data_IF_450953750639
#
_entry.id   IF_450953750639
#
_cell.length_a   1.000
_cell.length_b   1.000
_cell.length_c   1.000
_cell.angle_alpha   90.00
_cell.angle_beta   90.00
_cell.angle_gamma   90.00
#
_symmetry.space_group_name_H-M   'P 1'
#
loop_
_entity.id
_entity.type
_entity.pdbx_description
1 polymer ?
#
# COMPACT_ATOMS: atom_id res chain seq x y z
N UNK A 1 -15.71 -6.93 -15.87
CA UNK A 1 -15.20 -7.56 -15.11
C UNK A 1 -15.96 -7.83 -14.03
N UNK A 2 -16.22 -8.62 -13.03
CA UNK A 2 -17.06 -9.16 -11.85
C UNK A 2 -15.86 -9.02 -10.86
N UNK A 3 -14.82 -9.42 -11.13
CA UNK A 3 -13.97 -9.53 -9.95
C UNK A 3 -12.30 -8.33 -10.20
N UNK A 4 -12.05 -6.97 -9.85
CA UNK A 4 -11.24 -6.44 -9.87
C UNK A 4 -10.41 -6.28 -8.73
N UNK A 5 -8.86 -6.53 -9.00
CA UNK A 5 -7.89 -6.60 -8.08
C UNK A 5 -6.45 -4.98 -8.57
N UNK A 6 -6.68 -5.12 -7.73
CA UNK A 6 -5.23 -3.79 -7.83
C UNK A 6 -4.43 -3.62 -6.89
N UNK A 7 -3.07 -4.62 -7.22
CA UNK A 7 -2.24 -5.06 -6.52
C UNK A 7 -1.31 -3.90 -6.80
N UNK A 8 -0.54 -3.31 -5.88
CA UNK A 8 0.26 -1.99 -5.93
C UNK A 8 1.84 -2.90 -4.82
N UNK A 9 3.01 -2.31 -5.33
CA UNK A 9 3.92 -2.48 -4.99
C UNK A 9 4.12 -0.96 -4.52
N UNK A 10 4.12 -0.22 -3.08
CA UNK A 10 4.77 0.39 -3.03
C UNK A 10 6.31 0.67 -2.89
N UNK A 11 7.38 2.11 -3.56
CA UNK A 11 8.33 2.25 -3.77
C UNK A 11 8.92 1.10 -4.72
N UNK A 12 8.17 0.08 -5.30
CA UNK A 12 9.08 -0.84 -5.93
C UNK A 12 9.69 -0.44 -7.66
N UNK A 13 10.88 -0.38 -7.75
CA UNK A 13 11.54 -0.26 -8.93
C UNK A 13 12.13 -1.41 -9.64
N UNK A 14 12.30 -1.26 -11.16
CA UNK A 14 13.17 -2.25 -11.59
C UNK A 14 14.00 -2.78 -10.96
N UNK A 15 14.66 -2.39 -10.30
CA UNK A 15 16.09 -2.73 -9.50
C UNK A 15 15.80 -3.33 -8.32
N UNK A 16 15.03 -2.77 -7.58
CA UNK A 16 14.27 -3.98 -6.55
C UNK A 16 13.86 -5.21 -7.00
N UNK A 17 12.60 -4.97 -8.08
CA UNK A 17 12.48 -6.03 -8.93
C UNK A 17 13.33 -7.36 -9.21
N UNK A 18 14.53 -6.60 -9.94
CA UNK A 18 15.55 -7.33 -10.09
C UNK A 18 16.75 -8.15 -9.40
N UNK A 19 16.58 -7.08 -8.17
CA UNK A 19 17.48 -7.76 -6.58
C UNK A 19 16.70 -8.97 -5.78
N UNK A 20 15.58 -8.79 -6.08
CA UNK A 20 14.58 -10.07 -5.65
C UNK A 20 14.67 -10.70 -6.52
N UNK A 21 14.60 -10.89 -7.53
CA UNK A 21 14.71 -11.93 -8.56
C UNK A 21 15.77 -12.31 -8.79
N UNK A 22 17.00 -11.90 -8.55
CA UNK A 22 18.17 -12.31 -8.21
C UNK A 22 18.10 -13.31 -7.20
N UNK A 23 17.97 -12.76 -5.73
CA UNK A 23 18.01 -13.51 -4.71
C UNK A 23 16.80 -14.47 -4.41
N UNK A 24 15.83 -14.63 -5.12
CA UNK A 24 14.83 -15.72 -5.42
C UNK A 24 15.14 -17.13 -5.84
N UNK A 25 16.06 -16.48 -7.07
CA UNK A 25 16.27 -17.62 -8.11
C UNK A 25 17.96 -18.05 -7.67
N UNK A 26 18.49 -17.14 -6.67
CA UNK A 26 19.91 -17.71 -6.90
C UNK A 26 20.75 -17.58 -8.19
N UNK A 27 20.07 -16.67 -9.08
CA UNK A 27 20.81 -16.34 -10.69
C UNK A 27 20.38 -15.07 -10.94
N UNK A 28 21.57 -14.49 -12.29
CA UNK A 28 21.35 -13.48 -12.97
C UNK A 28 20.77 -13.51 -13.85
N UNK A 29 19.14 -13.76 -13.85
CA UNK A 29 18.50 -13.79 -15.07
C UNK A 29 17.69 -12.53 -15.82
N UNK A 30 16.78 -11.55 -14.81
CA UNK A 30 16.35 -10.69 -15.06
C UNK A 30 17.11 -9.52 -15.56
N UNK A 31 17.16 -9.03 -16.36
CA UNK A 31 17.36 -8.04 -17.38
C UNK A 31 16.68 -6.98 -18.22
N UNK A 32 15.59 -7.31 -18.38
CA UNK A 32 14.17 -6.66 -18.90
C UNK A 32 12.87 -6.84 -19.46
N UNK A 33 12.06 -6.05 -18.66
CA UNK A 33 10.66 -6.74 -19.36
C UNK A 33 9.96 -7.97 -18.95
N UNK A 34 9.64 -9.14 -18.98
CA UNK A 34 8.80 -10.10 -18.58
C UNK A 34 9.92 -11.34 -18.25
N UNK A 35 9.57 -11.45 -16.98
CA UNK A 35 9.78 -13.26 -16.32
C UNK A 35 11.37 -13.07 -16.24
N UNK A 36 11.77 -14.20 -15.24
CA UNK A 36 13.10 -14.37 -14.86
C UNK A 36 13.02 -14.59 -13.56
N UNK A 37 11.97 -14.84 -12.55
CA UNK A 37 12.08 -15.19 -11.64
C UNK A 37 11.17 -15.11 -10.51
N UNK A 38 10.45 -14.19 -10.32
CA UNK A 38 9.00 -13.60 -9.65
C UNK A 38 7.89 -14.36 -9.89
N UNK A 39 6.94 -14.93 -9.16
CA UNK A 39 5.71 -15.14 -10.15
C UNK A 39 5.28 -14.61 -10.60
N UNK A 40 5.02 -13.10 -10.55
CA UNK A 40 4.40 -12.32 -11.42
C UNK A 40 4.97 -11.90 -12.44
N UNK A 41 6.28 -12.08 -12.51
CA UNK A 41 6.90 -12.20 -13.89
C UNK A 41 6.94 -13.42 -14.90
N UNK A 42 6.87 -14.25 -14.56
CA UNK A 42 6.80 -15.93 -14.65
C UNK A 42 5.47 -16.96 -14.98
N UNK A 43 4.38 -15.57 -14.35
CA UNK A 43 3.34 -15.83 -14.44
C UNK A 43 2.31 -16.28 -16.16
N UNK A 44 1.98 -17.43 -16.34
CA UNK A 44 1.31 -17.70 -17.56
C UNK A 44 0.17 -17.93 -17.58
N UNK A 45 -0.82 -17.96 -16.32
CA UNK A 45 -2.23 -18.93 -16.75
C UNK A 45 -3.04 -17.80 -17.61
N UNK A 46 -2.88 -16.54 -18.00
CA UNK A 46 -3.88 -15.74 -18.93
C UNK A 46 -2.96 -15.15 -19.62
N UNK A 47 -3.39 -14.54 -20.89
CA UNK A 47 -3.62 -12.94 -21.29
C UNK A 47 -2.74 -12.30 -20.88
N UNK A 48 -1.88 -11.54 -20.85
CA UNK A 48 -1.06 -10.57 -19.92
C UNK A 48 -0.36 -9.20 -21.05
N UNK A 49 -0.84 -8.27 -20.55
CA UNK A 49 -0.22 -7.14 -21.19
C UNK A 49 0.59 -6.64 -19.93
N UNK A 50 1.41 -5.57 -20.65
CA UNK A 50 2.49 -4.99 -19.64
C UNK A 50 2.85 -3.77 -20.35
N UNK A 51 3.63 -2.72 -19.50
CA UNK A 51 3.75 -1.24 -19.88
C UNK A 51 4.59 -0.62 -18.43
N UNK A 52 4.79 0.38 -19.03
CA UNK A 52 5.20 1.85 -17.91
C UNK A 52 4.23 2.73 -17.54
N UNK A 53 4.26 3.39 -17.47
CA UNK A 53 3.75 4.74 -17.19
C UNK A 53 4.78 5.71 -16.04
N UNK A 54 3.91 6.92 -16.06
CA UNK A 54 5.07 8.13 -15.54
C UNK A 54 4.12 8.24 -13.58
N UNK A 55 4.56 8.40 -12.83
CA UNK A 55 3.92 8.92 -11.65
C UNK A 55 4.56 9.99 -11.33
N UNK A 56 4.10 10.72 -12.19
CA UNK A 56 5.09 12.25 -11.24
C UNK A 56 3.07 13.22 -10.99
N UNK A 57 3.82 14.03 -9.78
CA UNK A 57 2.86 14.82 -9.46
C UNK A 57 2.36 16.24 -10.35
N UNK A 58 1.71 16.86 -9.67
CA UNK A 58 1.28 18.05 -10.69
C UNK A 58 2.00 19.19 -10.26
N UNK A 59 2.48 18.87 -8.66
CA UNK A 59 3.58 19.90 -8.04
C UNK A 59 3.93 19.62 -6.97
N UNK A 60 4.86 20.24 -5.70
CA UNK A 60 5.26 19.55 -4.45
C UNK A 60 4.91 20.81 -3.97
N UNK A 61 4.95 20.61 -2.62
CA UNK A 61 5.27 22.07 -1.70
C UNK A 61 3.48 22.77 -1.46
N UNK A 62 2.59 21.99 -1.79
CA UNK A 62 1.14 22.83 -1.84
C UNK A 62 0.80 23.30 -0.05
N UNK A 63 0.06 24.32 0.38
CA UNK A 63 -0.11 24.46 1.66
C UNK A 63 -1.66 24.20 1.57
N UNK A 64 -1.91 23.28 2.45
CA UNK A 64 -2.99 23.41 3.30
C UNK A 64 -3.44 23.87 4.32
N UNK A 65 -4.53 23.64 5.19
CA UNK A 65 -5.29 23.66 6.74
C UNK A 65 -6.02 22.16 6.71
N UNK A 66 -5.32 21.34 7.57
CA UNK A 66 -6.24 20.06 7.79
C UNK A 66 -7.35 20.05 8.57
N UNK A 67 -7.19 20.78 9.34
CA UNK A 67 -8.64 21.41 10.54
C UNK A 67 -9.43 21.72 9.61
N UNK A 68 -9.68 21.90 8.48
CA UNK A 68 -10.49 23.08 7.79
C UNK A 68 -10.65 22.14 6.22
N UNK A 69 -9.90 20.76 6.09
CA UNK A 69 -9.77 20.41 4.95
C UNK A 69 -9.38 21.24 3.55
N UNK A 70 -8.97 22.15 3.60
CA UNK A 70 -8.21 23.22 2.23
C UNK A 70 -7.81 23.44 1.92
N UNK A 71 -7.09 23.37 0.69
CA UNK A 71 -5.38 23.99 0.05
C UNK A 71 -5.62 25.44 0.16
N UNK A 72 -4.55 26.30 1.19
CA UNK A 72 -4.66 27.52 0.78
C UNK A 72 -3.64 28.21 0.31
N UNK A 73 -2.44 27.45 -0.43
CA UNK A 73 -1.93 28.24 -1.69
C UNK A 73 -1.52 27.08 -2.81
N UNK A 74 -2.80 26.83 -3.66
CA UNK A 74 -2.68 25.54 -4.86
C UNK A 74 -1.47 25.76 -5.66
N UNK A 75 -0.81 25.23 -6.14
CA UNK A 75 0.35 25.13 -7.03
C UNK A 75 1.49 24.65 -6.77
N UNK A 76 1.89 25.15 -5.37
CA UNK A 76 3.05 25.06 -4.66
C UNK A 76 4.27 25.75 -4.80
N UNK A 77 5.67 25.07 -4.68
CA UNK A 77 6.93 25.43 -5.20
C UNK A 77 7.18 24.86 -5.93
N UNK A 78 7.25 23.81 -5.97
CA UNK A 78 8.28 23.11 -7.46
C UNK A 78 6.75 22.03 -8.36
N UNK A 79 7.21 23.10 -9.32
CA UNK A 79 5.87 21.84 -10.41
C UNK A 79 6.51 20.52 -10.76
N UNK A 80 5.43 19.36 -10.63
CA UNK A 80 5.91 18.52 -11.60
C UNK A 80 5.85 18.49 -12.72
N UNK A 81 6.17 17.01 -13.31
CA UNK A 81 6.81 16.99 -14.62
C UNK A 81 7.22 15.98 -15.06
N UNK A 82 7.58 15.16 -16.12
CA UNK A 82 8.61 14.18 -16.22
C UNK A 82 8.35 13.98 -18.22
N UNK A 83 9.45 14.88 -18.74
CA UNK A 83 10.29 14.50 -19.97
C UNK A 83 10.50 13.14 -20.02
N UNK A 84 9.95 12.33 -21.24
CA UNK A 84 10.15 11.02 -21.49
C UNK A 84 11.20 10.97 -22.40
N UNK A 85 12.22 12.07 -22.56
CA UNK A 85 12.95 12.62 -23.90
C UNK A 85 14.06 11.94 -23.16
N UNK A 86 14.30 12.51 -21.91
CA UNK A 86 15.12 12.74 -21.04
C UNK A 86 15.16 11.43 -20.35
N UNK A 87 14.44 10.78 -19.66
CA UNK A 87 14.09 10.10 -18.58
C UNK A 87 14.48 8.69 -19.15
N UNK A 88 14.22 8.51 -20.82
CA UNK A 88 14.47 7.04 -21.44
C UNK A 88 13.16 6.52 -22.11
N UNK A 89 13.13 5.54 -22.68
CA UNK A 89 12.05 4.89 -23.34
C UNK A 89 11.43 4.02 -22.45
N UNK A 90 12.25 3.33 -21.25
CA UNK A 90 12.40 2.30 -20.56
C UNK A 90 13.14 2.47 -19.62
N UNK A 91 12.20 1.81 -17.41
CA UNK A 91 13.03 2.20 -16.64
C UNK A 91 14.53 1.27 -16.30
N UNK A 92 15.03 0.34 -17.26
CA UNK A 92 16.26 -0.16 -17.57
C UNK A 92 17.20 0.40 -17.92
N UNK A 93 17.01 1.34 -19.07
CA UNK A 93 17.66 2.36 -19.66
C UNK A 93 18.39 3.56 -19.01
N UNK A 94 20.07 3.17 -19.08
CA UNK A 94 20.89 4.10 -18.26
C UNK A 94 20.59 5.49 -18.91
N UNK A 95 20.17 6.72 -18.68
CA UNK A 95 19.94 8.19 -18.94
C UNK A 95 21.09 8.82 -19.09
N UNK A 96 21.88 10.21 -19.90
CA UNK A 96 22.85 10.85 -19.53
C UNK A 96 22.66 11.73 -18.16
N UNK A 97 21.32 11.95 -18.11
CA UNK A 97 21.09 12.71 -16.46
C UNK A 97 20.50 12.02 -14.91
N UNK A 98 21.64 11.30 -14.49
CA UNK A 98 21.00 10.36 -14.16
C UNK A 98 20.71 11.36 -12.67
N UNK A 99 20.72 12.69 -12.25
CA UNK A 99 20.06 13.01 -11.52
C UNK A 99 18.80 13.57 -11.57
N UNK A 100 17.96 13.56 -13.14
CA UNK A 100 16.94 13.61 -13.81
C UNK A 100 15.73 12.97 -13.47
N UNK A 101 15.84 11.38 -13.48
CA UNK A 101 14.75 10.70 -12.77
C UNK A 101 14.41 11.03 -11.32
N UNK A 102 15.10 11.61 -10.58
CA UNK A 102 15.06 12.26 -9.14
C UNK A 102 14.49 13.61 -8.67
N UNK A 103 14.74 14.11 -9.72
CA UNK A 103 13.82 15.39 -9.91
C UNK A 103 15.11 16.55 -9.50
N UNK A 104 16.76 16.01 -9.39
CA UNK A 104 17.85 16.92 -9.27
C UNK A 104 18.46 17.27 -10.10
N UNK A 105 17.93 17.27 -11.47
CA UNK A 105 19.01 17.83 -12.98
C UNK A 105 19.09 19.17 -12.21
N UNK A 106 20.51 19.75 -12.39
CA UNK A 106 20.71 20.71 -12.39
C UNK A 106 19.95 22.20 -13.49
N UNK A 107 19.33 21.49 -14.95
CA UNK A 107 18.61 22.18 -15.80
C UNK A 107 17.39 21.71 -16.08
N UNK A 108 17.02 21.49 -15.42
CA UNK A 108 15.22 21.04 -15.32
C UNK A 108 14.80 20.25 -13.99
N UNK A 109 14.78 21.09 -12.89
CA UNK A 109 14.69 20.65 -11.28
C UNK A 109 12.67 20.34 -11.42
N UNK A 110 12.50 19.23 -11.43
CA UNK A 110 10.98 18.95 -11.19
C UNK A 110 10.66 18.19 -9.91
N UNK A 111 9.50 18.17 -9.79
CA UNK A 111 8.96 17.18 -8.52
C UNK A 111 8.99 15.52 -8.62
N UNK A 112 9.37 14.60 -8.10
CA UNK A 112 9.36 13.80 -8.02
C UNK A 112 7.89 13.44 -6.91
N UNK A 113 7.32 12.14 -7.65
CA UNK A 113 6.09 11.88 -7.57
C UNK A 113 6.22 11.37 -5.26
N UNK A 114 5.26 11.49 -4.63
CA UNK A 114 4.97 10.72 -3.59
C UNK A 114 3.93 9.77 -3.24
N UNK A 115 3.88 9.02 -2.28
CA UNK A 115 2.88 6.98 -2.42
C UNK A 115 1.21 8.22 -2.66
N UNK A 116 1.13 9.27 -2.32
CA UNK A 116 -0.23 10.27 -2.17
C UNK A 116 -0.89 10.59 -3.23
N UNK A 117 0.03 10.94 -4.05
CA UNK A 117 -0.25 11.84 -5.56
C UNK A 117 0.09 10.70 -6.37
N UNK A 118 0.97 9.37 -6.52
CA UNK A 118 1.10 8.33 -7.43
C UNK A 118 -0.36 7.47 -7.14
N UNK A 119 -0.74 6.95 -6.17
CA UNK A 119 -2.23 6.51 -5.56
C UNK A 119 -3.09 7.00 -5.95
N UNK A 120 -3.33 8.09 -5.48
CA UNK A 120 -4.69 9.16 -6.17
C UNK A 120 -4.79 9.06 -8.07
N UNK A 121 -3.49 9.21 -8.34
CA UNK A 121 -3.59 8.71 -9.56
C UNK A 121 -3.77 7.91 -10.34
N UNK A 122 -3.43 6.80 -9.70
CA UNK A 122 -3.81 5.01 -9.88
C UNK A 122 -5.72 4.77 -9.64
N UNK A 123 -6.16 5.93 -8.55
CA UNK A 123 -7.46 5.48 -8.16
C UNK A 123 -8.32 6.31 -8.79
N UNK A 124 -7.82 7.64 -8.88
CA UNK A 124 -9.33 8.44 -9.42
C UNK A 124 -8.64 9.34 -10.86
N UNK A 125 -7.78 8.93 -11.25
CA UNK A 125 -7.50 9.13 -12.57
C UNK A 125 -6.80 10.08 -12.67
N UNK A 126 -6.26 11.56 -12.00
CA UNK A 126 -6.39 12.29 -11.75
C UNK A 126 -4.64 12.82 -11.62
N UNK A 127 -3.28 13.56 -11.85
CA UNK A 127 -2.49 14.01 -11.50
C UNK A 127 -3.11 15.36 -10.45
N UNK A 128 -2.21 15.31 -8.86
CA UNK A 128 -2.34 16.11 -7.91
C UNK A 128 -1.25 16.68 -7.18
N UNK A 129 -0.97 17.16 -6.16
CA UNK A 129 0.00 17.76 -5.19
C UNK A 129 0.31 16.29 -4.70
N UNK A 130 1.95 16.52 -4.21
CA UNK A 130 2.30 15.55 -3.24
C UNK A 130 1.83 15.67 -1.72
N UNK A 131 1.52 14.89 -1.27
CA UNK A 131 0.58 14.60 -0.40
C UNK A 131 -0.98 14.71 -0.23
N UNK A 132 -1.62 15.02 -1.33
CA UNK A 132 -2.94 14.96 -1.52
C UNK A 132 -3.38 13.35 -1.51
N UNK A 133 -4.60 12.90 -0.66
CA UNK A 133 -5.23 11.95 -0.66
C UNK A 133 -7.41 12.11 -2.04
N UNK A 134 -6.92 11.68 -3.18
CA UNK A 134 -7.84 11.87 -3.89
C UNK A 134 -8.65 13.25 -4.06
N UNK A 135 -7.54 13.94 -3.72
CA UNK A 135 -8.56 15.69 -3.91
C UNK A 135 -7.42 16.77 -5.26
N UNK A 136 -8.43 16.85 -6.22
CA UNK A 136 -7.45 17.66 -7.34
C UNK A 136 -6.25 19.18 -6.54
N UNK A 137 -6.07 19.71 -7.49
CA UNK A 137 -4.38 20.26 -7.12
C UNK A 137 -5.19 21.47 -6.34
N UNK A 138 -6.35 21.74 -6.19
CA UNK A 138 -6.95 23.48 -5.25
C UNK A 138 -7.53 22.37 -4.29
N UNK A 139 -7.35 21.40 -4.02
CA UNK A 139 -7.74 20.32 -2.46
C UNK A 139 -9.39 20.00 -2.71
N UNK A 140 -10.18 19.74 -4.15
CA UNK A 140 -11.34 19.57 -4.75
C UNK A 140 -11.58 17.93 -3.99
N UNK A 141 -12.63 17.55 -3.93
CA UNK A 141 -12.59 16.07 -3.66
C UNK A 141 -13.20 14.96 -5.21
N UNK A 142 -12.27 14.51 -5.02
CA UNK A 142 -12.46 13.22 -6.61
C UNK A 142 -12.96 11.87 -6.08
N UNK A 143 -13.41 11.40 -6.81
CA UNK A 143 -14.30 10.37 -6.49
C UNK A 143 -13.23 9.43 -6.81
N UNK A 144 -13.05 8.07 -6.07
CA UNK A 144 -11.86 7.32 -6.38
C UNK A 144 -12.85 5.67 -7.23
N UNK A 145 -12.12 5.36 -7.77
CA UNK A 145 -12.97 4.53 -8.67
C UNK A 145 -13.75 3.13 -7.91
N UNK A 146 -13.17 2.62 -6.60
CA UNK A 146 -13.73 2.02 -5.70
C UNK A 146 -15.10 3.00 -5.36
N UNK A 147 -14.97 4.01 -4.79
CA UNK A 147 -16.67 4.13 -4.20
C UNK A 147 -17.29 4.45 -5.61
N UNK A 148 -16.74 5.08 -6.78
CA UNK A 148 -17.44 4.74 -8.03
C UNK A 148 -17.84 3.35 -7.83
N UNK A 149 -17.21 2.51 -8.08
CA UNK A 149 -17.91 0.98 -7.98
C UNK A 149 -18.69 0.69 -7.08
N UNK A 150 -18.46 1.16 -6.07
CA UNK A 150 -19.54 0.83 -4.61
C UNK A 150 -20.78 1.56 -5.04
N UNK A 151 -20.88 2.40 -5.21
CA UNK A 151 -22.14 3.27 -6.18
C UNK A 151 -22.82 1.94 -7.13
N UNK A 152 -22.27 0.90 -7.90
CA UNK A 152 -22.72 0.31 -9.07
C UNK A 152 -23.07 -1.59 -8.07
N UNK A 153 -22.31 -1.21 -6.80
CA UNK A 153 -22.92 -2.79 -6.35
C UNK A 153 -21.91 -3.46 -5.98
N UNK A 154 -20.79 -3.24 -6.17
CA UNK A 154 -18.91 -3.87 -5.75
C UNK A 154 -19.26 -3.78 -4.42
N UNK A 155 -18.51 -4.97 -3.66
CA UNK A 155 -18.53 -4.99 -2.45
C UNK A 155 -16.93 -4.39 -2.76
N UNK A 156 -16.37 -3.40 -1.57
CA UNK A 156 -14.66 -3.12 -1.90
C UNK A 156 -13.74 -3.20 -0.48
N UNK A 157 -12.67 -4.13 -0.79
CA UNK A 157 -11.64 -4.68 0.03
C UNK A 157 -10.34 -3.48 -0.09
N UNK A 158 -9.40 -3.01 1.16
CA UNK A 158 -8.76 -2.71 0.98
C UNK A 158 -7.59 -3.61 2.09
N UNK A 159 -6.61 -4.06 1.53
CA UNK A 159 -5.37 -4.68 2.21
C UNK A 159 -4.02 -4.07 2.10
N UNK A 160 -3.54 -3.61 3.03
CA UNK A 160 -1.82 -3.34 3.16
C UNK A 160 -0.91 -4.34 4.04
N UNK A 161 0.32 -4.10 4.13
CA UNK A 161 1.39 -4.55 4.85
C UNK A 161 1.93 -3.24 6.05
N UNK A 162 1.10 -2.06 5.42
CA UNK A 162 1.44 -0.80 6.28
C UNK A 162 -0.02 -0.46 6.82
N UNK A 163 0.28 0.95 7.92
CA UNK A 163 -1.00 1.23 8.93
C UNK A 163 -2.32 1.50 7.70
N UNK A 164 -2.88 0.80 7.84
CA UNK A 164 -4.37 1.02 7.06
C UNK A 164 -4.69 2.25 6.70
N UNK A 165 -3.99 3.62 6.78
CA UNK A 165 -4.28 4.66 6.68
C UNK A 165 -3.17 5.27 6.05
N UNK A 166 -2.39 4.54 6.00
CA UNK A 166 -1.25 4.64 5.00
C UNK A 166 -1.72 5.16 3.39
N UNK A 167 -0.72 6.17 2.82
CA UNK A 167 -1.13 6.68 1.60
C UNK A 167 -2.07 6.37 0.45
N UNK A 168 -1.60 5.09 -0.06
CA UNK A 168 -1.69 3.96 -1.06
C UNK A 168 -3.37 3.34 -0.52
N UNK A 169 -3.26 2.70 0.76
CA UNK A 169 -4.74 1.88 0.90
C UNK A 169 -5.65 3.47 1.51
N UNK A 170 -5.40 4.71 1.70
CA UNK A 170 -6.48 5.49 1.96
C UNK A 170 -6.23 6.37 0.45
N UNK A 171 -5.77 6.21 -0.56
CA UNK A 171 -6.41 6.73 -1.97
C UNK A 171 -7.14 5.97 -2.97
N UNK A 172 -7.26 4.24 -1.97
CA UNK A 172 -8.28 3.39 -2.42
C UNK A 172 -10.23 4.04 -2.37
N UNK A 173 -9.93 4.68 -1.17
CA UNK A 173 -11.44 5.05 -1.22
C UNK A 173 -11.58 6.72 -0.17
N UNK A 174 -10.48 7.04 0.66
CA UNK A 174 -10.94 8.14 1.42
C UNK A 174 -10.65 9.61 0.67
N UNK A 175 -10.59 10.68 1.46
CA UNK A 175 -10.11 12.08 0.43
C UNK A 175 -9.81 12.84 2.06
N UNK A 176 -8.49 13.08 1.35
CA UNK A 176 -7.84 14.38 2.48
C UNK A 176 -7.20 15.21 1.73
N UNK A 177 -6.93 16.15 2.64
CA UNK A 177 -5.80 17.20 2.06
C UNK A 177 -4.49 17.26 1.91
N UNK A 178 -4.14 16.25 3.20
CA UNK A 178 -2.89 15.55 3.83
C UNK A 178 -3.02 14.19 3.69
N UNK A 179 -1.84 12.91 3.44
CA UNK A 179 -1.84 11.86 3.69
C UNK A 179 -1.21 11.79 5.31
N UNK A 180 -1.29 12.72 5.82
CA UNK A 180 -0.54 12.62 7.74
C UNK A 180 -2.04 12.60 8.37
N UNK A 181 -2.86 13.19 7.91
CA UNK A 181 -4.43 13.00 8.68
C UNK A 181 -5.25 11.72 8.96
N UNK A 182 -3.71 10.72 9.46
CA UNK A 182 -4.53 9.43 9.50
C UNK A 182 -5.90 8.95 10.48
N UNK A 183 -5.97 9.33 11.47
CA UNK A 183 -7.20 9.02 12.30
C UNK A 183 -8.37 9.88 11.33
N UNK A 184 -8.39 10.63 10.89
CA UNK A 184 -9.36 11.29 9.44
C UNK A 184 -9.46 10.49 8.25
N UNK A 185 -8.46 9.41 7.53
CA UNK A 185 -8.45 8.99 6.53
C UNK A 185 -9.00 7.65 6.75
N UNK A 186 -8.75 7.00 8.68
CA UNK A 186 -9.10 5.69 8.74
C UNK A 186 -10.63 5.86 8.79
N UNK A 187 -11.21 6.75 9.11
CA UNK A 187 -12.55 7.37 9.87
C UNK A 187 -13.33 6.76 8.67
N UNK A 188 -12.97 7.86 7.10
CA UNK A 188 -13.22 7.25 5.91
C UNK A 188 -13.56 5.56 5.84
N UNK A 189 -12.18 5.71 5.77
CA UNK A 189 -12.16 3.93 5.64
C UNK A 189 -13.04 3.08 6.18
N UNK A 190 -13.41 3.02 7.34
CA UNK A 190 -14.24 2.77 7.97
C UNK A 190 -15.83 2.99 7.94
N UNK A 191 -16.06 4.50 7.29
CA UNK A 191 -17.72 4.53 6.58
C UNK A 191 -18.39 5.27 8.07
N UNK A 192 -17.32 6.14 8.99
CA UNK A 192 -17.65 6.51 10.20
C UNK A 192 -17.24 8.41 9.78
N UNK A 193 -17.74 9.40 10.51
CA UNK A 193 -17.57 10.48 10.19
C UNK A 193 -16.20 11.02 10.13
N UNK A 194 -15.78 11.13 8.98
CA UNK A 194 -14.13 12.56 9.47
C UNK A 194 -14.82 13.74 9.30
N UNK A 195 -13.19 14.73 9.42
CA UNK A 195 -13.61 15.92 9.10
C UNK A 195 -13.83 16.03 7.65
N UNK A 196 -13.15 15.67 6.90
CA UNK A 196 -13.52 16.24 5.30
C UNK A 196 -14.76 15.30 4.71
N UNK A 197 -15.70 14.38 5.42
CA UNK A 197 -16.85 14.01 5.32
C UNK A 197 -17.58 13.81 6.71
N UNK A 198 -18.31 14.80 7.13
CA UNK A 198 -18.90 15.20 8.54
C UNK A 198 -19.82 13.81 8.01
N UNK A 199 -20.76 13.37 7.25
CA UNK A 199 -21.60 12.71 6.85
C UNK A 199 -21.14 11.13 7.05
N UNK A 200 -20.24 10.86 7.36
CA UNK A 200 -19.22 9.48 7.00
C UNK A 200 -19.75 9.05 5.50
N UNK A 201 -18.63 8.65 5.35
CA UNK A 201 -18.99 7.57 4.12
C UNK A 201 -19.69 5.74 4.19
N UNK A 202 -19.90 5.41 3.19
CA UNK A 202 -20.49 4.03 3.21
C UNK A 202 -19.29 2.88 4.38
N UNK A 203 -17.96 3.66 4.14
CA UNK A 203 -16.84 2.67 4.25
C UNK A 203 -16.71 1.27 3.69
N UNK A 204 -15.75 0.94 3.55
CA UNK A 204 -14.66 -0.69 2.88
C UNK A 204 -15.67 -1.25 3.34
N UNK A 205 -16.06 -2.46 2.42
CA UNK A 205 -16.52 -4.33 3.13
C UNK A 205 -15.14 -4.50 4.00
N UNK A 206 -14.16 -4.63 3.53
CA UNK A 206 -13.27 -5.69 3.88
C UNK A 206 -11.90 -4.29 4.16
N UNK A 207 -11.31 -4.14 5.29
CA UNK A 207 -9.79 -3.61 5.82
C UNK A 207 -9.23 -4.16 6.32
N UNK A 208 -8.11 -4.77 6.65
CA UNK A 208 -7.48 -5.17 6.54
C UNK A 208 -6.09 -4.39 6.20
N UNK A 209 -5.25 -4.33 7.61
CA UNK A 209 -3.79 -3.64 7.14
C UNK A 209 -2.96 -3.91 8.64
N UNK A 210 -1.99 -3.09 8.61
CA UNK A 210 -0.67 -2.77 9.60
C UNK A 210 -1.35 -1.73 10.90
N UNK A 211 -0.57 -0.81 11.96
CA UNK A 211 -0.63 0.16 12.32
C UNK A 211 -1.29 0.01 14.00
N UNK A 212 -1.10 -1.51 14.52
CA UNK A 212 -1.31 -1.39 15.58
C UNK A 212 -0.50 -1.45 16.61
N UNK A 213 -0.69 -1.15 18.17
CA UNK A 213 -0.01 -0.41 19.04
C UNK A 213 0.79 0.47 19.00
N UNK A 214 1.05 0.96 17.83
CA UNK A 214 1.81 2.41 17.49
C UNK A 214 1.06 3.90 18.19
N UNK A 215 1.15 3.35 19.55
CA UNK A 215 0.89 5.23 20.88
C UNK A 215 1.52 6.15 19.98
N UNK A 216 1.08 7.32 20.23
CA UNK A 216 1.65 9.09 19.99
C UNK A 216 0.85 9.61 21.02
N UNK A 217 1.05 10.35 21.80
CA UNK A 217 0.30 11.52 22.88
C UNK A 217 -0.05 12.81 22.11
N UNK A 218 0.73 12.93 21.05
CA UNK A 218 0.49 13.85 19.99
C UNK A 218 0.90 13.97 18.44
N UNK A 219 0.44 13.70 17.15
CA UNK A 219 0.92 14.09 16.03
C UNK A 219 -0.04 15.27 15.57
N UNK A 220 0.98 16.91 15.30
CA UNK A 220 0.49 18.05 14.93
C UNK A 220 0.35 17.78 13.37
N UNK A 221 0.92 16.73 12.71
CA UNK A 221 0.27 16.49 11.38
C UNK A 221 -1.05 16.39 10.95
N UNK A 222 -1.55 15.42 11.77
CA UNK A 222 -3.02 15.22 11.68
C UNK A 222 -4.24 16.29 11.94
N UNK A 223 -3.73 17.31 13.08
CA UNK A 223 -4.40 18.73 13.62
C UNK A 223 -4.87 18.97 14.92
N UNK A 224 -6.05 19.33 15.12
CA UNK A 224 -6.86 18.99 16.19
C UNK A 224 -7.74 17.96 16.24
N UNK A 225 -8.45 17.04 15.35
CA UNK A 225 -9.02 15.75 15.07
C UNK A 225 -7.96 14.75 15.98
N UNK A 226 -6.89 14.77 16.05
CA UNK A 226 -6.25 14.17 16.32
C UNK A 226 -6.32 13.24 18.24
N UNK A 227 -6.37 12.03 18.32
CA UNK A 227 -6.89 11.65 19.31
C UNK A 227 -5.85 10.93 20.25
N UNK A 228 -4.90 11.57 21.17
CA UNK A 228 -4.23 10.80 21.76
C UNK A 228 -4.07 9.14 22.09
N UNK A 229 -3.43 8.11 22.20
CA UNK A 229 -3.87 6.71 21.93
C UNK A 229 -2.85 6.45 20.86
N UNK A 230 -3.69 5.46 20.24
CA UNK A 230 -3.00 4.64 18.67
C UNK A 230 -3.31 5.93 17.36
N UNK A 231 -1.69 5.95 16.66
CA UNK A 231 -1.86 6.92 15.79
C UNK A 231 -2.80 6.62 14.82
N UNK A 232 -3.06 5.54 14.21
CA UNK A 232 -4.20 5.62 13.17
C UNK A 232 -5.15 5.26 13.66
N UNK A 233 -5.63 4.77 14.66
CA UNK A 233 -6.91 4.83 14.89
C UNK A 233 -7.44 5.23 16.38
N UNK A 234 -8.24 5.68 17.01
CA UNK A 234 -8.56 5.79 18.31
C UNK A 234 -9.12 4.37 18.60
N UNK A 235 -9.08 4.44 20.34
CA UNK A 235 -10.22 2.97 20.92
C UNK A 235 -11.84 3.50 20.83
N UNK A 236 -11.81 4.53 21.06
CA UNK A 236 -13.20 5.22 20.76
C UNK A 236 -13.79 4.61 19.37
N UNK A 237 -12.86 5.21 18.12
CA UNK A 237 -13.65 4.94 16.90
C UNK A 237 -13.81 3.40 16.63
N UNK A 238 -12.29 2.22 16.98
CA UNK A 238 -12.12 1.03 16.98
C UNK A 238 -13.56 0.12 17.66
N UNK A 239 -13.90 1.06 18.84
CA UNK A 239 -15.35 0.30 19.30
C UNK A 239 -16.53 0.72 18.80
N UNK A 240 -16.55 1.67 18.23
CA UNK A 240 -17.36 2.08 17.40
C UNK A 240 -17.88 1.28 16.56
N UNK A 241 -16.95 0.92 15.28
CA UNK A 241 -16.80 0.33 14.09
C UNK A 241 -17.27 -1.32 14.51
N UNK A 242 -16.89 -2.07 16.02
CA UNK A 242 -16.97 -3.24 15.96
C UNK A 242 -18.63 -3.92 16.40
N UNK A 243 -18.68 -4.72 15.38
CA UNK A 243 -19.86 -5.50 16.11
C UNK A 243 -20.57 -5.98 17.13
N UNK A 244 -19.32 -6.09 18.20
CA UNK A 244 -19.75 -6.24 19.48
C UNK A 244 -20.40 -4.92 20.51
N UNK A 245 -20.12 -3.88 19.63
CA UNK A 245 -20.86 -2.34 20.31
C UNK A 245 -21.77 -2.15 18.98
N UNK A 246 -22.60 -2.99 18.14
CA UNK A 246 -23.03 -2.36 17.18
C UNK A 246 -22.77 -1.79 15.86
N UNK A 247 -21.65 -1.51 15.74
CA UNK A 247 -21.03 -1.27 14.56
C UNK A 247 -21.03 -2.45 13.89
N UNK A 248 -20.44 -2.54 12.58
CA UNK A 248 -20.41 -2.88 11.06
C UNK A 248 -19.47 -4.09 10.68
N UNK A 249 -18.38 -3.93 11.88
CA UNK A 249 -17.13 -4.57 11.28
C UNK A 249 -17.20 -6.26 12.24
N UNK A 250 -16.90 -7.00 12.04
CA UNK A 250 -16.11 -8.32 12.96
C UNK A 250 -14.76 -8.12 12.67
N UNK A 251 -14.31 -7.55 14.13
CA UNK A 251 -12.59 -6.84 14.41
C UNK A 251 -11.79 -7.54 14.66
N UNK A 252 -10.71 -8.32 13.86
CA UNK A 252 -9.99 -9.18 14.01
C UNK A 252 -8.44 -8.26 14.31
N UNK A 253 -7.57 -8.52 15.60
CA UNK A 253 -6.58 -7.70 15.72
C UNK A 253 -5.49 -8.60 16.12
N UNK A 254 -4.55 -8.02 16.40
CA UNK A 254 -3.15 -9.09 16.98
C UNK A 254 -3.84 -9.12 18.48
N UNK A 255 -3.54 -10.07 18.97
CA UNK A 255 -3.76 -10.52 20.17
C UNK A 255 -2.86 -11.36 20.90
N UNK A 256 -2.27 -10.68 22.33
CA UNK A 256 -0.98 -11.78 22.72
C UNK A 256 -1.43 -13.14 23.29
N UNK A 257 -0.65 -14.16 22.52
CA UNK A 257 -0.92 -15.55 22.54
C UNK A 257 -1.58 -16.35 21.79
N UNK A 258 -2.83 -15.96 20.60
CA UNK A 258 -3.00 -16.21 19.71
C UNK A 258 -2.44 -15.98 18.65
N UNK A 259 -2.52 -16.99 17.61
CA UNK A 259 -1.94 -16.54 16.08
C UNK A 259 -2.79 -16.05 15.78
N UNK A 260 -2.40 -14.81 14.78
CA UNK A 260 -2.76 -14.02 13.69
C UNK A 260 -3.69 -14.68 12.74
N UNK A 261 -3.29 -15.37 12.28
CA UNK A 261 -3.75 -16.26 11.21
C UNK A 261 -4.76 -17.24 11.70
N UNK A 262 -5.15 -17.75 13.04
CA UNK A 262 -6.45 -18.26 13.63
C UNK A 262 -7.48 -17.05 13.59
N UNK A 263 -6.71 -16.14 14.27
CA UNK A 263 -7.40 -14.43 14.94
C UNK A 263 -8.44 -14.54 13.86
N UNK A 264 -7.74 -14.00 12.74
CA UNK A 264 -8.05 -13.53 11.17
C UNK A 264 -8.95 -14.72 10.07
N UNK A 265 -9.08 -15.76 10.65
CA UNK A 265 -9.62 -17.10 10.27
C UNK A 265 -10.99 -17.22 10.89
N UNK A 266 -10.83 -17.03 12.04
CA UNK A 266 -12.03 -16.60 13.57
C UNK A 266 -13.06 -15.65 12.81
N UNK A 267 -12.43 -14.49 12.65
CA UNK A 267 -13.12 -13.55 12.63
C UNK A 267 -13.92 -13.47 10.29
N UNK A 268 -12.95 -14.04 9.71
CA UNK A 268 -13.69 -14.68 8.16
C UNK A 268 -14.89 -15.22 8.85
N UNK A 269 -14.73 -16.11 9.39
CA UNK A 269 -15.90 -16.80 9.65
C UNK A 269 -17.35 -16.07 9.98
N UNK A 270 -17.04 -15.45 11.07
CA UNK A 270 -18.05 -14.85 12.01
C UNK A 270 -18.44 -13.47 11.01
N UNK A 271 -17.54 -12.79 10.11
CA UNK A 271 -18.11 -11.59 8.82
C UNK A 271 -19.10 -12.46 8.21
N UNK A 272 -18.54 -13.61 7.81
CA UNK A 272 -19.80 -14.66 6.10
C UNK A 272 -20.94 -15.02 6.87
N UNK A 273 -20.65 -15.35 8.27
CA UNK A 273 -21.95 -16.44 9.30
C UNK A 273 -22.67 -14.46 9.32
N UNK A 274 -22.62 -13.71 9.97
CA UNK A 274 -23.22 -12.39 10.67
C UNK A 274 -23.62 -11.67 9.40
N UNK A 275 -23.21 -12.16 7.94
CA UNK A 275 -23.15 -10.85 6.69
C UNK A 275 -22.49 -9.36 7.42
N UNK A 276 -21.55 -9.93 8.08
CA UNK A 276 -20.98 -8.49 8.71
C UNK A 276 -19.49 -8.01 7.74
N UNK A 277 -18.54 -6.45 7.57
CA UNK A 277 -18.08 -6.49 7.14
C UNK A 277 -16.68 -6.93 7.89
N UNK A 278 -15.24 -6.79 7.54
CA UNK A 278 -14.31 -7.54 8.04
C UNK A 278 -13.31 -6.31 8.38
N UNK A 279 -12.87 -6.40 9.49
CA UNK A 279 -11.69 -5.12 9.73
C UNK A 279 -10.75 -5.65 10.27
N UNK A 280 -9.37 -5.65 9.95
CA UNK A 280 -8.30 -6.80 10.38
C UNK A 280 -7.61 -5.67 11.03
N UNK A 281 -6.70 -5.87 12.17
CA UNK A 281 -6.10 -4.67 12.73
C UNK A 281 -4.71 -5.68 13.22
N UNK A 282 -3.60 -5.30 12.26
CA UNK A 282 -2.07 -6.16 12.74
C UNK A 282 -1.16 -5.33 12.77
N UNK A 283 0.00 -5.90 12.91
CA UNK A 283 1.50 -5.38 12.92
C UNK A 283 2.28 -5.53 14.42
N UNK A 284 3.25 -4.69 14.39
CA UNK A 284 4.87 -4.74 15.66
C UNK A 284 4.45 -3.42 15.49
N UNK A 285 5.45 -2.95 16.46
CA UNK A 285 6.32 -1.56 17.14
C UNK A 285 6.81 -0.63 15.49
N UNK A 286 6.61 0.43 14.92
CA UNK A 286 6.83 0.82 13.91
C UNK A 286 5.84 1.31 12.78
N UNK A 287 4.43 0.35 13.10
CA UNK A 287 3.21 -0.04 12.21
C UNK A 287 3.15 -0.84 11.14
N UNK A 288 4.14 -1.90 10.76
CA UNK A 288 4.11 -2.72 9.82
C UNK A 288 3.99 -3.98 10.13
N UNK A 289 4.02 -5.19 9.17
CA UNK A 289 4.25 -6.42 9.59
C UNK A 289 5.55 -6.40 9.63
N UNK A 290 5.89 -7.91 10.57
CA UNK A 290 7.37 -8.19 10.26
C UNK A 290 8.01 -8.05 8.99
N UNK A 291 9.37 -7.93 9.10
CA UNK A 291 10.13 -8.28 7.33
C UNK A 291 10.54 -9.89 7.41
N UNK A 292 9.93 -10.36 6.12
CA UNK A 292 10.23 -11.46 6.21
C UNK A 292 12.11 -11.92 5.55
N UNK A 293 12.72 -10.74 5.41
CA UNK A 293 13.79 -10.94 4.86
C UNK A 293 14.37 -11.30 3.82
N UNK A 294 15.52 -11.26 2.85
CA UNK A 294 15.79 -11.57 1.78
C UNK A 294 15.69 -13.51 1.80
N UNK A 295 16.21 -13.82 2.73
CA UNK A 295 16.54 -15.71 2.86
C UNK A 295 14.97 -16.27 3.87
N UNK A 296 14.59 -15.21 4.35
CA UNK A 296 12.85 -15.81 4.85
C UNK A 296 13.14 -16.22 6.11
N UNK A 297 14.07 -15.76 7.32
CA UNK A 297 14.25 -15.51 8.38
C UNK A 297 13.71 -14.95 9.09
N UNK A 298 13.53 -13.35 9.08
CA UNK A 298 12.96 -12.81 9.55
C UNK A 298 13.61 -11.94 10.89
N UNK A 299 14.86 -11.97 10.10
CA UNK A 299 16.49 -11.43 11.01
C UNK A 299 17.00 -10.00 10.18
N UNK A 300 15.99 -9.24 10.39
CA UNK A 300 16.43 -7.80 9.39
C UNK A 300 18.25 -7.47 9.80
N UNK A 301 18.67 -7.05 8.68
CA UNK A 301 20.18 -6.23 9.19
C UNK A 301 19.78 -5.03 9.46
N UNK A 302 21.20 -4.29 9.65
CA UNK A 302 21.11 -2.97 9.91
C UNK A 302 21.10 -1.96 8.96
N UNK A 303 20.14 -1.01 8.94
CA UNK A 303 20.03 -0.32 7.95
C UNK A 303 20.78 1.00 7.51
N UNK A 304 21.83 1.03 6.41
CA UNK A 304 22.76 1.93 6.00
C UNK A 304 22.62 3.53 5.60
N UNK A 305 22.39 3.95 6.21
CA UNK A 305 22.13 5.20 6.10
C UNK A 305 23.14 6.56 6.19
N UNK A 306 23.20 7.46 5.21
CA UNK A 306 23.86 8.59 5.72
C UNK A 306 23.20 10.00 6.28
N UNK A 307 23.17 10.26 7.26
CA UNK A 307 24.39 10.62 8.29
C UNK A 307 24.15 9.18 9.10
N UNK A 308 22.68 8.51 8.98
CA UNK A 308 22.30 7.69 10.50
C UNK A 308 22.35 6.53 9.73
N UNK A 309 23.26 5.53 10.54
CA UNK A 309 22.66 3.77 10.29
C UNK A 309 21.61 3.85 11.67
N UNK A 310 20.77 3.06 11.39
CA UNK A 310 19.77 2.74 12.16
C UNK A 310 20.23 1.23 12.90
N UNK A 311 19.57 0.93 14.01
CA UNK A 311 19.75 -0.47 14.22
C UNK A 311 18.77 -1.48 14.04
N UNK A 312 18.97 -2.99 13.62
CA UNK A 312 18.51 -3.95 13.66
C UNK A 312 16.46 -4.18 13.76
N UNK A 313 15.90 -4.01 13.06
CA UNK A 313 14.16 -4.42 13.88
C UNK A 313 14.66 -6.24 14.52
N UNK A 314 14.29 -6.11 16.19
CA UNK A 314 14.69 -7.64 16.31
C UNK A 314 13.05 -8.00 16.93
N UNK A 315 12.26 -9.34 16.09
CA UNK A 315 11.20 -9.48 16.44
C UNK A 315 11.33 -11.28 17.67
N UNK A 316 10.25 -10.92 18.11
CA UNK A 316 10.04 -11.79 19.34
C UNK A 316 9.28 -12.78 19.02
N UNK A 317 9.04 -14.61 19.14
CA UNK A 317 8.52 -15.02 18.66
C UNK A 317 7.06 -14.80 18.66
N UNK A 318 6.36 -14.08 19.35
CA UNK A 318 5.08 -13.51 19.81
C UNK A 318 4.84 -12.58 18.38
N UNK A 319 6.15 -11.73 18.05
CA UNK A 319 6.12 -10.85 16.58
C UNK A 319 5.14 -11.61 15.72
N UNK A 320 5.88 -13.20 15.35
CA UNK A 320 5.88 -13.53 14.34
C UNK A 320 4.51 -14.04 14.43
N UNK A 321 4.45 -14.94 15.24
CA UNK A 321 3.17 -16.04 15.43
C UNK A 321 2.01 -15.24 15.76
N UNK A 322 1.82 -13.97 15.87
CA UNK A 322 0.55 -13.23 16.61
C UNK A 322 0.12 -12.03 15.44
N UNK A 323 0.87 -12.47 14.40
CA UNK A 323 0.90 -11.45 13.10
C UNK A 323 0.47 -12.43 12.24
N UNK A 324 0.04 -11.59 11.00
CA UNK A 324 -0.53 -11.99 9.37
C UNK A 324 0.40 -11.62 8.65
N UNK A 325 0.18 -12.82 7.56
CA UNK A 325 1.68 -12.24 6.09
C UNK A 325 0.68 -12.07 5.41
N UNK A 326 0.70 -11.23 4.13
CA UNK A 326 0.13 -10.46 3.07
C UNK A 326 -0.27 -11.27 2.42
N UNK A 327 -0.14 -12.46 2.11
CA UNK A 327 -0.73 -13.63 1.38
C UNK A 327 -2.51 -13.90 2.39
N UNK A 328 -1.80 -13.95 3.79
CA UNK A 328 -3.02 -14.60 4.67
C UNK A 328 -4.12 -12.95 4.90
N UNK A 329 -3.49 -12.00 4.66
CA UNK A 329 -4.79 -10.82 4.39
C UNK A 329 -5.34 -10.57 3.42
N UNK A 330 -4.62 -10.93 2.21
CA UNK A 330 -5.12 -10.67 0.81
C UNK A 330 -6.47 -12.33 0.73
N UNK A 331 -5.94 -13.39 1.14
CA UNK A 331 -7.02 -14.65 1.10
C UNK A 331 -8.31 -14.41 2.02
N UNK A 332 -8.21 -13.67 2.91
CA UNK A 332 -9.30 -13.24 3.93
C UNK A 332 -9.82 -12.47 3.64
N UNK A 333 -9.66 -11.33 2.81
CA UNK A 333 -10.19 -10.53 2.08
C UNK A 333 -11.29 -10.59 1.11
N UNK A 334 -10.65 -11.68 -0.20
CA UNK A 334 -11.06 -12.22 -1.00
C UNK A 334 -12.31 -13.04 -0.68
N UNK A 335 -11.92 -13.73 0.60
CA UNK A 335 -13.03 -14.86 1.06
C UNK A 335 -14.51 -14.34 1.93
N UNK A 336 -14.16 -13.10 2.24
CA UNK A 336 -15.19 -12.09 2.65
C UNK A 336 -16.03 -11.90 1.32
N UNK A 337 -15.60 -10.84 0.82
CA UNK A 337 -15.85 -10.48 -0.17
C UNK A 337 -16.53 -11.00 -1.31
N UNK A 338 -16.28 -12.55 -1.76
CA UNK A 338 -16.80 -13.62 -2.53
C UNK A 338 -17.71 -14.30 -2.26
N UNK A 339 -18.07 -14.24 -0.67
CA UNK A 339 -19.00 -14.57 0.31
C UNK A 339 -20.10 -13.75 0.22
N UNK A 340 -20.01 -12.34 0.22
CA UNK A 340 -21.06 -11.40 0.02
C UNK A 340 -21.53 -10.25 -1.06
N UNK A 341 -20.61 -10.59 -2.02
CA UNK A 341 -21.17 -9.95 -3.52
C UNK A 341 -20.41 -10.83 -4.81
N UNK A 342 -21.50 -11.12 -5.53
CA UNK A 342 -20.83 -11.01 -6.91
C UNK A 342 -19.64 -10.56 -7.96
N UNK A 343 -19.72 -9.27 -7.29
CA UNK A 343 -18.96 -7.88 -7.82
C UNK A 343 -18.34 -7.10 -6.84
N UNK A 344 -16.69 -7.71 -6.88
CA UNK A 344 -15.97 -7.54 -5.98
C UNK A 344 -14.98 -6.40 -6.56
N UNK A 345 -14.09 -5.37 -6.04
CA UNK A 345 -12.83 -4.81 -5.99
C UNK A 345 -11.85 -4.87 -4.59
N UNK A 346 -10.83 -4.85 -5.17
CA UNK A 346 -9.86 -5.12 -4.07
C UNK A 346 -8.77 -4.60 -4.52
N UNK A 347 -7.85 -3.87 -3.25
CA UNK A 347 -6.17 -3.41 -3.44
C UNK A 347 -6.05 -4.11 -2.63
N UNK A 348 -4.92 -4.59 -2.77
CA UNK A 348 -3.51 -5.19 -1.65
C UNK A 348 -2.24 -4.54 -2.42
N UNK A 349 -1.83 -4.00 -1.41
CA UNK A 349 -0.17 -3.25 -1.30
C UNK A 349 0.43 -3.92 -0.20
N UNK A 350 1.66 -3.89 -1.13
CA UNK A 350 3.08 -4.32 -0.22
C UNK A 350 3.90 -3.21 -0.39
N UNK A 351 3.62 -2.56 0.77
CA UNK A 351 3.73 -1.13 1.04
C UNK A 351 5.38 -1.20 1.78
N UNK A 352 5.42 -2.14 2.54
CA UNK A 352 6.65 -1.71 3.24
C UNK A 352 8.11 -2.34 2.38
N UNK A 353 7.60 -2.53 0.96
CA UNK A 353 8.93 -2.29 0.33
C UNK A 353 9.80 -0.78 0.07
N UNK A 354 8.85 0.54 0.10
CA UNK A 354 9.09 1.67 0.32
C UNK A 354 9.86 2.00 1.49
N UNK A 355 9.21 1.16 2.37
CA UNK A 355 9.81 1.92 3.79
C UNK A 355 11.57 0.77 4.21
N UNK A 356 11.47 0.14 3.22
CA UNK A 356 13.02 -0.82 3.71
C UNK A 356 13.94 0.31 2.54
N UNK A 357 13.21 0.13 1.37
CA UNK A 357 14.33 1.41 0.27
C UNK A 357 14.72 2.50 0.80
N UNK A 358 14.20 3.18 1.57
CA UNK A 358 14.09 4.75 2.04
C UNK A 358 14.99 4.55 3.35
N UNK A 359 15.28 3.14 3.88
CA UNK A 359 16.19 2.82 5.00
C UNK A 359 17.58 2.21 4.20
N UNK A 360 17.70 1.97 3.11
CA UNK A 360 19.00 1.65 1.95
C UNK A 360 18.93 0.03 3.16
N UNK A 361 18.06 -0.73 3.53
CA UNK A 361 17.64 -1.77 3.50
C UNK A 361 17.33 -2.71 2.69
N UNK A 362 18.21 -3.28 1.83
CA UNK A 362 18.62 -4.42 0.46
C UNK A 362 18.01 -5.73 0.63
N UNK A 363 18.22 -6.18 2.11
CA UNK A 363 17.50 -7.37 2.85
C UNK A 363 16.26 -6.93 2.97
N UNK A 364 15.75 -6.41 3.73
CA UNK A 364 14.43 -6.02 3.84
C UNK A 364 13.44 -5.76 2.60
N UNK A 365 13.76 -5.11 1.81
CA UNK A 365 13.16 -4.57 0.75
C UNK A 365 13.20 -6.01 -0.30
N UNK A 366 13.89 -6.87 -0.50
CA UNK A 366 13.69 -7.71 -1.41
C UNK A 366 12.85 -8.95 -0.22
N UNK A 367 13.07 -8.83 0.91
CA UNK A 367 11.95 -9.52 1.50
C UNK A 367 10.73 -9.17 1.39
N UNK A 368 10.42 -7.45 1.70
CA UNK A 368 9.27 -7.18 1.17
C UNK A 368 8.39 -7.67 -0.28
N UNK A 369 9.61 -7.85 -1.36
CA UNK A 369 9.05 -7.99 -2.70
C UNK A 369 8.76 -9.49 -2.77
N UNK A 370 9.41 -9.91 -2.12
CA UNK A 370 9.18 -11.62 -2.07
C UNK A 370 7.68 -12.01 -1.46
N UNK A 371 7.50 -11.01 -0.55
CA UNK A 371 5.94 -11.59 0.38
C UNK A 371 5.07 -10.84 -0.21
N UNK A 372 5.03 -10.00 -1.40
CA UNK A 372 4.23 -9.30 -1.69
C UNK A 372 3.78 -10.78 -3.34
N UNK A 373 5.33 -11.12 -3.99
CA UNK A 373 4.86 -12.25 -4.76
C UNK A 373 4.52 -13.31 -4.30
N UNK A 374 4.52 -13.69 -2.72
CA UNK A 374 3.72 -14.72 -2.25
C UNK A 374 2.17 -14.47 -1.95
N UNK A 375 1.89 -13.23 -1.75
CA UNK A 375 0.63 -13.22 -1.64
C UNK A 375 0.22 -12.45 -3.32
N UNK A 376 0.95 -12.45 -4.35
CA UNK A 376 0.31 -12.39 -5.56
C UNK A 376 -0.01 -13.79 -5.79
N UNK A 377 1.06 -14.65 -5.74
CA UNK A 377 0.99 -16.10 -6.16
C UNK A 377 -0.09 -16.88 -5.63
N UNK A 378 -0.45 -16.53 -4.14
CA UNK A 378 -1.77 -16.94 -4.01
C UNK A 378 -2.82 -16.43 -4.30
N UNK A 379 -3.20 -15.11 -4.50
CA UNK A 379 -4.42 -14.16 -5.57
C UNK A 379 -4.33 -15.03 -6.90
N UNK A 380 -3.41 -15.11 -7.24
CA UNK A 380 -3.79 -16.21 -8.68
C UNK A 380 -3.92 -17.43 -8.65
N UNK A 381 -3.57 -18.22 -7.75
CA UNK A 381 -4.35 -19.25 -7.55
C UNK A 381 -5.34 -19.65 -7.16
N UNK A 382 -5.80 -18.21 -6.08
CA UNK A 382 -7.11 -18.31 -5.86
C UNK A 382 -8.08 -18.24 -7.21
N UNK A 383 -7.64 -17.59 -8.23
CA UNK A 383 -8.33 -16.47 -9.06
C UNK A 383 -8.34 -18.00 -10.15
N UNK A 384 -7.58 -18.67 -10.48
CA UNK A 384 -7.43 -20.45 -11.48
C UNK A 384 -8.40 -21.61 -10.74
N UNK A 385 -8.51 -21.47 -9.21
CA UNK A 385 -9.55 -22.19 -8.67
C UNK A 385 -10.81 -21.89 -8.85
N UNK A 386 -11.31 -20.54 -8.83
CA UNK A 386 -12.68 -20.09 -9.00
C UNK A 386 -13.14 -19.22 -10.40
N UNK A 387 -12.94 -20.06 -11.26
CA UNK A 387 -14.23 -19.71 -12.98
C UNK A 387 -12.54 -18.75 -13.23
N UNK A 388 -11.47 -18.72 -12.80
CA UNK A 388 -10.46 -18.22 -13.89
C UNK A 388 -11.01 -16.50 -14.16
N UNK A 389 -10.23 -16.46 -15.24
CA UNK A 389 -10.37 -14.63 -16.11
C UNK A 389 -11.34 -14.28 -16.13
N UNK A 390 -12.07 -15.21 -16.84
CA UNK A 390 -13.26 -14.61 -17.73
C UNK A 390 -13.92 -13.26 -16.88
N UNK A 391 -13.97 -13.49 -15.61
CA UNK A 391 -14.91 -12.38 -15.10
C UNK A 391 -13.92 -11.62 -14.16
N UNK A 392 -12.57 -11.85 -14.10
CA UNK A 392 -11.24 -11.62 -13.25
C UNK A 392 -10.54 -10.66 -13.94
N UNK A 393 -10.00 -9.13 -13.57
CA UNK A 393 -9.15 -8.50 -14.09
C UNK A 393 -8.12 -8.55 -12.66
N UNK A 394 -7.06 -8.05 -13.27
CA UNK A 394 -5.71 -8.58 -11.69
C UNK A 394 -4.88 -7.33 -12.73
N UNK A 395 -4.49 -6.49 -12.09
CA UNK A 395 -3.56 -4.74 -12.67
C UNK A 395 -2.25 -5.17 -11.01
N UNK A 396 -1.64 -5.63 -11.58
CA UNK A 396 -0.21 -5.62 -10.65
C UNK A 396 0.57 -4.45 -10.85
N UNK A 397 1.01 -3.26 -10.43
CA UNK A 397 1.66 -2.11 -10.26
C UNK A 397 2.65 -1.78 -9.41
N UNK A 398 3.59 -0.42 -9.71
CA UNK A 398 3.90 0.11 -8.72
C UNK A 398 3.72 1.80 -8.49
N UNK A 399 3.32 2.50 -7.53
CA UNK A 399 2.69 3.36 -7.34
C UNK A 399 4.10 4.57 -7.44
N UNK A 400 5.61 4.67 -7.66
CA UNK A 400 6.83 4.86 -7.91
C UNK A 400 7.82 4.03 -7.44
N UNK A 401 9.29 4.40 -7.65
CA UNK A 401 10.34 3.42 -7.55
C UNK A 401 11.30 4.77 -6.98
N UNK A 402 12.33 3.76 -6.53
CA UNK A 402 13.79 4.11 -5.70
C UNK A 402 14.75 4.24 -6.41
N UNK A 403 15.69 5.28 -6.56
CA UNK A 403 16.66 4.82 -7.02
C UNK A 403 18.04 4.15 -6.75
N UNK A 404 17.64 2.87 -6.56
CA UNK A 404 18.57 1.87 -6.28
C UNK A 404 19.52 1.76 -7.62
N UNK A 405 20.67 1.18 -7.46
CA UNK A 405 21.54 0.72 -8.71
C UNK A 405 22.75 -0.63 -8.47
N UNK A 406 22.41 -1.40 -9.05
CA UNK A 406 22.85 -2.63 -8.60
C UNK A 406 24.10 -2.91 -9.92
N UNK A 407 25.51 -2.78 -9.16
CA UNK A 407 26.67 -2.78 -9.51
C UNK A 407 27.40 -3.81 -10.02
N UNK A 408 27.04 -4.88 -9.00
CA UNK A 408 27.64 -6.62 -9.10
C UNK A 408 26.15 -7.73 -8.89
N UNK A 409 25.21 -7.66 -9.74
CA UNK A 409 24.15 -8.76 -9.67
C UNK A 409 24.44 -9.93 -8.64
N UNK A 410 25.72 -10.52 -9.21
CA UNK A 410 26.05 -11.91 -8.88
C UNK A 410 26.10 -12.17 -7.36
N UNK A 411 26.00 -10.82 -6.53
CA UNK A 411 26.16 -10.97 -5.15
C UNK A 411 24.97 -11.00 -4.38
N UNK A 412 23.82 -10.55 -5.36
CA UNK A 412 22.86 -11.17 -4.55
C UNK A 412 22.09 -12.69 -4.46
N UNK A 413 23.21 -13.22 -5.80
CA UNK A 413 22.94 -14.92 -5.65
C UNK A 413 22.69 -15.90 -4.93
N UNK A 414 23.20 -15.14 -3.98
CA UNK A 414 24.54 -15.81 -2.53
C UNK A 414 23.95 -16.08 -1.33
#
# INVERSE_FOLDING_TARGET
>A
KKRIILFVFDGMDWQTTRAAAIAKTRQVGYEEGRGSGLHFQDYRGTTTDFGFFVTSPHNSGTSRNVDRQIVTSPGGKVPGGYDVTRGGPTPWQATDDLPYPIGKSETDPHAYTDSAASATSLCSGIKTYNDAVNVDFSGREVLPIARTLQAEGYAIGVVTSVPISHATPACAYANNVDRNDYQDLTRDLLGIPSVFHPGGLNGVDVLIGAGWGEVEDKDGSQGANFVPGNRYLSDDDLARVSVDSGGKYVVAQRTAGESGSDVLATAVQQAIEGKHRLFGYFGITGGHLPYRTADGDYAPVRSVGNPNTAKPEVYSPEDLRENVTLSDMALAAIKVLDAQSQRWWLMVEAGDVDWANHSNNIDNSIGAVISGDEAFKSVTEWIEQHGGWDDTALILTADHGHYLTIDKPEMLAH
#
